data_IF_600336342683
#
_entry.id   IF_600336342683
#
_cell.length_a   1.000
_cell.length_b   1.000
_cell.length_c   1.000
_cell.angle_alpha   90.00
_cell.angle_beta   90.00
_cell.angle_gamma   90.00
#
_symmetry.space_group_name_H-M   'P 1'
#
loop_
_entity.id
_entity.type
_entity.pdbx_description
1 polymer ?
#
# COMPACT_ATOMS: atom_id res chain seq x y z
N UNK A 1 -17.84 -5.58 18.60
CA UNK A 1 -16.59 -4.52 19.34
C UNK A 1 -16.75 -3.31 19.19
N UNK A 2 -16.72 -2.98 20.81
CA UNK A 2 -16.72 -1.70 20.95
C UNK A 2 -15.23 -0.86 21.16
N UNK A 3 -15.06 0.07 20.33
CA UNK A 3 -14.00 1.05 19.98
C UNK A 3 -14.14 2.69 19.97
N UNK A 4 -13.01 3.07 20.51
CA UNK A 4 -12.94 4.02 21.53
C UNK A 4 -12.95 4.97 20.28
N UNK A 5 -13.52 6.19 20.38
CA UNK A 5 -14.22 7.41 20.03
C UNK A 5 -13.19 8.27 19.64
N UNK A 6 -12.56 8.27 18.23
CA UNK A 6 -11.69 9.11 18.16
C UNK A 6 -12.23 10.68 17.75
N UNK A 7 -12.17 11.47 18.83
CA UNK A 7 -12.91 12.94 17.99
C UNK A 7 -11.65 14.06 17.18
N UNK A 8 -12.54 14.34 16.15
CA UNK A 8 -11.76 15.13 15.21
C UNK A 8 -12.78 14.96 13.36
N UNK A 9 -11.75 15.59 12.71
CA UNK A 9 -12.65 15.35 11.26
C UNK A 9 -11.79 14.47 10.60
N UNK A 10 -12.56 13.83 9.82
CA UNK A 10 -11.94 13.03 8.29
C UNK A 10 -12.34 13.64 7.07
N UNK A 11 -10.93 14.26 6.35
CA UNK A 11 -10.65 15.19 5.38
C UNK A 11 -10.85 14.21 4.06
N UNK A 12 -11.43 14.82 2.84
CA UNK A 12 -11.10 14.13 1.24
C UNK A 12 -9.54 14.11 1.06
N UNK A 13 -8.88 15.08 1.43
CA UNK A 13 -7.90 15.06 0.60
C UNK A 13 -6.46 14.06 1.88
N UNK A 14 -5.57 13.78 1.06
CA UNK A 14 -4.27 13.10 2.47
C UNK A 14 -4.00 14.99 2.94
N UNK A 15 -3.25 15.11 4.11
CA UNK A 15 -2.23 16.16 4.60
C UNK A 15 -1.21 16.66 3.86
N UNK A 16 -0.45 17.03 3.61
CA UNK A 16 0.95 17.69 3.51
C UNK A 16 1.92 16.67 3.33
N UNK A 17 2.53 16.03 2.88
CA UNK A 17 3.73 15.61 3.02
C UNK A 17 4.67 15.56 4.00
N UNK A 18 4.62 16.54 4.76
CA UNK A 18 5.30 16.73 6.10
C UNK A 18 4.58 16.07 7.17
N UNK A 19 3.55 16.64 7.41
CA UNK A 19 2.67 15.77 8.35
C UNK A 19 2.43 14.28 7.83
N UNK A 20 2.62 13.98 7.01
CA UNK A 20 1.78 12.24 6.81
C UNK A 20 3.30 11.87 7.04
N UNK A 21 4.47 11.96 6.68
CA UNK A 21 5.74 11.84 6.61
C UNK A 21 6.11 11.14 8.58
N UNK A 22 5.77 12.82 9.47
CA UNK A 22 5.89 12.33 10.51
C UNK A 22 4.91 11.63 11.48
N UNK A 23 3.79 11.06 10.68
CA UNK A 23 2.78 10.02 11.06
C UNK A 23 3.06 9.01 11.03
N UNK A 24 3.66 8.73 9.78
CA UNK A 24 4.36 6.97 9.66
C UNK A 24 5.51 7.18 9.97
N UNK A 25 6.75 8.07 10.31
CA UNK A 25 7.59 8.02 10.91
C UNK A 25 7.31 7.52 12.65
N UNK A 26 6.40 8.15 12.96
CA UNK A 26 6.31 7.66 14.44
C UNK A 26 5.87 6.22 14.68
N UNK A 27 4.44 6.13 13.45
CA UNK A 27 4.10 4.82 13.50
C UNK A 27 5.16 3.45 13.52
N UNK A 28 6.06 4.08 12.55
CA UNK A 28 7.70 2.86 12.27
C UNK A 28 8.46 2.61 13.27
N UNK A 29 8.60 3.78 14.14
CA UNK A 29 9.15 3.75 15.74
C UNK A 29 8.75 2.79 16.49
N UNK A 30 7.46 2.02 16.32
CA UNK A 30 6.80 1.37 17.70
C UNK A 30 7.19 -0.23 17.37
N UNK A 31 7.35 -0.77 18.40
CA UNK A 31 7.75 -2.23 18.17
C UNK A 31 6.82 -2.80 17.53
N UNK A 32 7.03 -3.82 16.55
CA UNK A 32 6.69 -4.89 15.40
C UNK A 32 5.50 -5.29 16.48
N UNK A 33 4.26 -5.90 15.60
CA UNK A 33 3.42 -6.14 15.86
C UNK A 33 3.34 -7.22 16.10
N UNK A 34 4.33 -8.47 15.52
CA UNK A 34 4.94 -9.77 15.63
C UNK A 34 4.60 -10.72 14.56
N UNK A 35 4.05 -9.71 13.71
CA UNK A 35 3.41 -11.08 12.43
C UNK A 35 3.64 -10.11 11.16
N UNK A 36 4.46 -10.77 10.21
CA UNK A 36 5.04 -10.13 9.13
C UNK A 36 4.18 -10.24 7.95
N UNK A 37 3.77 -9.64 6.86
CA UNK A 37 3.13 -9.48 5.99
C UNK A 37 4.39 -10.14 4.45
N UNK A 38 3.51 -11.19 4.15
CA UNK A 38 4.34 -11.92 2.99
C UNK A 38 3.36 -11.92 1.84
N UNK A 39 3.37 -10.74 0.96
CA UNK A 39 2.95 -10.48 -0.37
C UNK A 39 2.36 -11.66 -1.20
N UNK A 40 4.14 -12.26 -1.18
CA UNK A 40 3.41 -13.41 -2.60
C UNK A 40 2.29 -14.16 -1.96
N UNK A 41 2.26 -15.07 -1.23
CA UNK A 41 1.37 -15.87 -0.84
C UNK A 41 -0.26 -14.63 -1.15
N UNK A 42 -0.50 -14.22 -0.73
CA UNK A 42 -1.19 -12.98 -0.46
C UNK A 42 -2.08 -12.97 -2.41
N UNK A 43 -1.16 -12.69 -3.18
CA UNK A 43 -1.18 -12.66 -4.22
C UNK A 43 -1.52 -13.66 -5.23
N UNK A 44 -0.92 -14.91 -4.43
CA UNK A 44 -1.03 -16.16 -5.23
C UNK A 44 -2.78 -16.72 -4.49
N UNK A 45 -3.05 -16.03 -3.44
CA UNK A 45 -4.33 -16.58 -3.05
C UNK A 45 -5.41 -15.63 -3.83
N UNK A 46 -5.00 -14.44 -4.30
CA UNK A 46 -6.27 -13.67 -4.59
C UNK A 46 -6.39 -14.22 -6.48
N UNK A 47 -5.37 -14.95 -6.76
CA UNK A 47 -4.98 -15.48 -8.08
C UNK A 47 -5.97 -16.33 -8.13
N UNK A 48 -6.04 -17.92 -7.32
CA UNK A 48 -6.99 -18.60 -6.87
C UNK A 48 -8.31 -18.39 -6.54
N UNK A 49 -9.05 -17.30 -5.41
CA UNK A 49 -10.20 -17.10 -5.18
C UNK A 49 -10.34 -16.29 -6.49
N UNK A 50 -9.91 -15.20 -7.47
CA UNK A 50 -11.22 -14.26 -8.34
C UNK A 50 -11.24 -15.22 -9.69
N UNK A 51 -13.00 -14.92 -9.87
CA UNK A 51 -13.40 -15.50 -10.90
C UNK A 51 -12.64 -15.85 -12.06
N UNK A 52 -12.92 -17.45 -12.54
CA UNK A 52 -12.28 -17.79 -13.34
C UNK A 52 -12.14 -16.76 -14.84
N UNK A 53 -13.27 -16.26 -15.38
CA UNK A 53 -13.05 -15.65 -16.60
C UNK A 53 -12.08 -13.89 -16.29
N UNK A 54 -12.06 -13.91 -15.08
CA UNK A 54 -10.69 -12.40 -14.93
C UNK A 54 -9.46 -12.96 -14.90
N UNK A 55 -8.98 -14.32 -14.58
CA UNK A 55 -7.77 -14.38 -15.08
C UNK A 55 -6.99 -14.79 -16.06
N UNK A 56 -6.66 -13.08 -16.64
CA UNK A 56 -5.51 -12.96 -17.63
C UNK A 56 -4.34 -13.67 -17.65
N UNK A 57 -3.97 -13.56 -18.67
CA UNK A 57 -2.46 -14.11 -19.28
C UNK A 57 -1.26 -13.23 -18.54
N UNK A 58 -1.74 -12.05 -18.53
CA UNK A 58 -0.93 -10.84 -18.22
C UNK A 58 -0.71 -11.26 -16.19
N UNK A 59 -1.69 -10.86 -15.69
CA UNK A 59 -2.15 -11.55 -14.48
C UNK A 59 -1.22 -12.62 -13.89
N UNK A 60 -0.91 -13.63 -14.35
CA UNK A 60 -0.53 -15.17 -14.51
C UNK A 60 1.59 -14.76 -14.64
N UNK A 61 1.65 -14.21 -15.86
CA UNK A 61 3.03 -13.77 -16.28
C UNK A 61 3.43 -12.60 -15.27
N UNK A 62 2.72 -11.78 -14.69
CA UNK A 62 3.49 -11.08 -13.66
C UNK A 62 3.58 -11.79 -12.15
N UNK A 63 2.90 -12.67 -11.94
CA UNK A 63 2.39 -13.71 -11.01
C UNK A 63 3.78 -14.39 -10.98
N UNK A 64 3.82 -14.70 -11.71
CA UNK A 64 4.94 -15.63 -11.73
C UNK A 64 6.44 -14.87 -11.85
N UNK A 65 6.63 -13.87 -12.32
CA UNK A 65 7.77 -12.96 -12.64
C UNK A 65 8.11 -12.63 -11.28
N UNK A 66 7.16 -12.34 -10.35
CA UNK A 66 7.33 -11.76 -8.92
C UNK A 66 8.05 -13.26 -8.28
N UNK A 67 7.06 -14.49 -8.21
CA UNK A 67 7.87 -15.34 -7.51
C UNK A 67 9.08 -15.87 -7.93
N UNK A 68 9.44 -15.55 -9.06
CA UNK A 68 10.81 -15.56 -9.52
C UNK A 68 11.91 -14.79 -8.96
N UNK A 69 11.19 -14.04 -8.81
CA UNK A 69 12.37 -12.49 -8.29
C UNK A 69 11.85 -13.05 -6.96
N UNK A 70 11.52 -13.22 -6.35
CA UNK A 70 11.11 -12.54 -4.93
C UNK A 70 11.13 -11.22 -4.19
N UNK A 71 10.39 -11.68 -3.29
CA UNK A 71 9.98 -10.18 -2.63
C UNK A 71 11.16 -9.23 -2.30
N UNK A 72 11.47 -7.79 -2.37
CA UNK A 72 12.29 -7.06 -1.83
C UNK A 72 12.75 -7.65 -0.60
N UNK A 73 14.51 -7.90 -0.45
CA UNK A 73 14.69 -7.63 1.00
C UNK A 73 14.33 -6.32 1.34
N UNK A 74 13.71 -6.18 2.92
CA UNK A 74 13.37 -4.76 3.94
C UNK A 74 14.78 -4.24 4.25
N UNK A 75 14.39 -3.09 3.42
CA UNK A 75 15.14 -1.76 4.14
C UNK A 75 15.28 -1.22 5.42
N UNK A 76 14.20 -1.67 6.14
CA UNK A 76 14.03 -1.73 7.57
C UNK A 76 12.29 -2.08 7.80
N UNK A 77 12.74 -3.11 8.66
CA UNK A 77 11.05 -3.25 9.58
C UNK A 77 10.77 -2.54 10.17
N UNK A 78 8.99 -2.59 9.90
CA UNK A 78 8.60 -1.60 11.18
C UNK A 78 7.08 -2.19 10.92
N UNK A 79 6.43 -1.70 12.20
CA UNK A 79 4.81 -2.06 11.92
C UNK A 79 4.03 -1.29 10.70
N UNK A 80 3.36 -1.45 9.93
CA UNK A 80 2.65 -0.74 8.91
C UNK A 80 1.03 -0.78 8.75
N UNK A 81 0.42 0.36 8.68
CA UNK A 81 -0.70 0.01 8.42
C UNK A 81 -1.51 -0.29 7.13
N UNK A 82 -1.01 -0.43 6.12
CA UNK A 82 -1.09 -0.79 4.41
C UNK A 82 -2.18 -0.28 3.99
N UNK A 83 -2.85 0.60 4.49
CA UNK A 83 -4.37 0.99 4.08
C UNK A 83 -4.16 2.78 4.23
N UNK A 84 -3.22 3.63 3.96
CA UNK A 84 -3.43 4.85 4.01
C UNK A 84 -4.11 5.83 2.96
N UNK A 85 -4.71 6.72 3.66
CA UNK A 85 -5.40 7.69 2.54
C UNK A 85 -6.63 8.35 3.50
N UNK A 86 -7.26 9.46 2.73
CA UNK A 86 -7.35 10.59 3.56
C UNK A 86 -8.88 9.36 4.61
N UNK A 87 -9.47 8.90 4.17
CA UNK A 87 -10.36 8.91 4.70
C UNK A 87 -10.29 7.92 6.25
N UNK A 88 -8.99 7.40 5.99
CA UNK A 88 -8.46 6.60 7.56
C UNK A 88 -7.31 7.40 8.25
N UNK A 89 -7.66 8.83 8.29
CA UNK A 89 -6.76 9.63 8.83
C UNK A 89 -8.16 10.70 9.42
N UNK A 90 -7.49 10.48 11.01
CA UNK A 90 -8.53 11.44 11.30
C UNK A 90 -7.59 13.15 11.87
N UNK A 91 -8.39 13.96 11.48
CA UNK A 91 -7.17 15.56 12.03
C UNK A 91 -7.92 15.78 13.44
N UNK A 92 -7.49 15.15 14.34
CA UNK A 92 -7.90 15.78 16.17
C UNK A 92 -6.94 16.59 16.08
N UNK A 93 -7.56 17.49 17.43
CA UNK A 93 -6.86 18.10 18.34
C UNK A 93 -5.43 18.43 18.77
N UNK A 94 -5.19 17.12 19.09
CA UNK A 94 -4.00 16.67 19.38
C UNK A 94 -3.42 15.84 18.29
N UNK A 95 -3.32 16.31 17.09
CA UNK A 95 -2.66 15.79 15.55
C UNK A 95 -3.38 14.93 14.69
N UNK A 96 -3.07 14.34 14.02
CA UNK A 96 -3.75 13.69 13.14
C UNK A 96 -3.32 11.69 13.75
N UNK A 97 -4.51 11.12 13.56
CA UNK A 97 -4.74 9.47 13.29
C UNK A 97 -4.99 8.57 12.59
N UNK A 98 -4.34 7.81 12.46
CA UNK A 98 -4.39 6.43 11.92
C UNK A 98 -5.58 5.57 12.22
N UNK A 99 -6.77 5.37 11.59
CA UNK A 99 -7.53 4.35 12.12
C UNK A 99 -7.66 3.30 10.61
N UNK A 100 -8.84 2.43 11.57
CA UNK A 100 -9.13 1.22 10.57
C UNK A 100 -7.53 0.27 10.12
N UNK A 101 -7.35 -0.22 10.91
CA UNK A 101 -5.59 -1.55 11.04
C UNK A 101 -6.21 -2.68 10.61
N UNK A 102 -7.14 -2.98 10.24
CA UNK A 102 -7.24 -4.27 9.63
C UNK A 102 -6.10 -5.05 8.55
N UNK A 103 -5.49 -4.20 7.73
CA UNK A 103 -4.67 -4.73 6.81
C UNK A 103 -2.99 -4.55 7.63
N UNK A 104 -3.04 -4.58 9.01
CA UNK A 104 -2.03 -3.85 9.68
C UNK A 104 -1.07 -4.88 9.27
N UNK A 105 0.35 -5.11 9.87
CA UNK A 105 1.22 -5.84 10.00
C UNK A 105 2.86 -5.61 9.47
N UNK A 106 4.00 -6.73 10.27
CA UNK A 106 5.00 -5.53 10.16
C UNK A 106 5.77 -6.32 8.22
N UNK A 107 5.98 -4.86 8.14
CA UNK A 107 7.00 -4.99 6.80
C UNK A 107 8.34 -3.89 6.83
N UNK A 108 8.74 -3.97 5.22
CA UNK A 108 9.55 -2.78 5.29
C UNK A 108 8.73 -1.49 4.96
N UNK A 109 9.33 -0.49 5.28
CA UNK A 109 8.89 0.40 5.75
C UNK A 109 8.55 1.28 3.76
N UNK A 110 9.42 0.66 3.28
CA UNK A 110 8.96 1.12 1.89
C UNK A 110 8.22 0.34 0.75
N UNK A 111 7.65 -0.62 1.93
CA UNK A 111 6.46 -0.86 1.01
C UNK A 111 5.00 0.06 1.48
N UNK A 112 5.15 0.01 2.71
CA UNK A 112 3.73 1.68 3.38
C UNK A 112 4.10 2.35 2.49
N UNK A 113 4.92 3.28 2.46
CA UNK A 113 5.18 3.98 1.37
C UNK A 113 4.90 4.02 0.06
N UNK A 114 5.31 3.00 -0.87
CA UNK A 114 4.45 2.35 -2.49
C UNK A 114 2.75 2.19 -1.96
N UNK A 115 2.41 2.06 -1.18
CA UNK A 115 0.80 1.61 -0.86
C UNK A 115 0.15 2.61 -0.42
N UNK A 116 0.80 4.11 0.07
CA UNK A 116 0.37 5.04 0.22
C UNK A 116 -0.60 5.66 -1.03
N UNK A 117 -2.13 6.02 -1.16
CA UNK A 117 -2.71 6.71 -1.88
C UNK A 117 -2.61 8.63 -1.82
N UNK A 118 -1.37 8.49 -2.59
CA UNK A 118 -1.00 9.56 -3.13
C UNK A 118 -1.75 9.74 -4.72
N UNK A 119 -2.16 11.00 -4.86
CA UNK A 119 -2.91 11.40 -5.98
C UNK A 119 -1.64 11.49 -7.71
N UNK A 120 -0.48 11.63 -7.34
CA UNK A 120 0.24 11.49 -8.29
C UNK A 120 1.49 10.85 -7.59
N UNK A 121 2.43 10.89 -8.78
CA UNK A 121 3.72 9.80 -8.27
C UNK A 121 4.57 11.19 -7.71
N UNK A 122 4.52 12.73 -7.83
CA UNK A 122 5.46 13.55 -7.50
C UNK A 122 4.89 13.50 -5.91
N UNK A 123 3.57 13.69 -5.43
CA UNK A 123 3.39 13.24 -4.34
C UNK A 123 4.04 12.79 -3.30
N UNK A 124 3.98 11.31 -4.03
CA UNK A 124 4.65 10.18 -3.69
C UNK A 124 6.36 10.49 -3.58
N UNK A 125 7.10 11.49 -4.34
CA UNK A 125 8.40 11.20 -4.49
C UNK A 125 8.55 12.43 -2.89
N UNK A 126 7.86 13.40 -3.24
CA UNK A 126 7.91 14.65 -2.32
C UNK A 126 7.61 13.87 -0.37
N UNK A 127 6.35 12.98 -0.42
CA UNK A 127 6.67 12.06 0.99
C UNK A 127 7.59 11.36 1.20
N UNK A 128 7.82 11.07 0.05
CA UNK A 128 9.72 9.91 0.17
C UNK A 128 10.59 10.38 1.02
N UNK A 129 10.44 11.62 -0.04
CA UNK A 129 11.86 12.74 0.92
C UNK A 129 11.59 12.94 2.23
N UNK A 130 10.40 13.76 2.72
CA UNK A 130 10.30 13.81 3.68
C UNK A 130 9.91 12.91 4.70
N UNK A 131 10.09 11.58 4.59
CA UNK A 131 9.98 10.80 5.38
C UNK A 131 11.87 10.26 5.11
N UNK A 132 12.41 10.50 4.28
CA UNK A 132 13.93 9.93 4.80
C UNK A 132 14.69 10.99 5.22
N UNK A 133 13.90 12.61 5.64
CA UNK A 133 14.69 13.67 6.32
C UNK A 133 14.31 13.12 7.51
N UNK A 134 12.78 12.75 8.19
CA UNK A 134 12.64 12.08 9.52
C UNK A 134 13.53 11.36 9.56
N UNK A 135 13.67 10.23 8.85
CA UNK A 135 13.63 9.20 9.41
C UNK A 135 15.73 8.73 9.49
N UNK A 136 16.23 10.21 9.08
CA UNK A 136 17.46 10.09 8.67
C UNK A 136 18.23 9.17 7.99
N UNK A 137 17.65 8.69 6.84
CA UNK A 137 17.99 7.84 5.30
C UNK A 137 18.30 8.28 4.49
N UNK A 138 19.04 7.52 3.71
CA UNK A 138 19.44 8.47 1.90
C UNK A 138 17.97 7.77 1.18
N UNK A 139 17.44 8.90 0.84
CA UNK A 139 16.26 9.39 0.39
C UNK A 139 16.65 8.30 -1.51
N UNK A 140 17.33 8.62 -2.21
CA UNK A 140 17.84 7.68 -3.20
C UNK A 140 17.73 6.34 -2.91
N UNK A 141 18.45 5.67 -2.45
CA UNK A 141 18.04 4.08 -1.64
C UNK A 141 16.62 4.03 -1.25
N UNK A 142 15.91 4.96 -0.61
CA UNK A 142 14.66 4.53 -0.02
C UNK A 142 13.72 4.36 -1.27
N UNK A 143 13.72 5.65 -2.05
CA UNK A 143 13.29 5.49 -3.23
C UNK A 143 13.20 4.68 -3.78
N UNK A 144 14.47 3.79 -4.22
CA UNK A 144 14.60 2.77 -5.13
C UNK A 144 13.95 1.01 -4.39
N UNK A 145 14.16 1.67 -3.13
CA UNK A 145 13.30 0.65 -2.74
C UNK A 145 11.45 0.60 -2.62
N UNK A 146 10.85 1.98 -2.28
CA UNK A 146 9.62 1.96 -2.93
C UNK A 146 9.18 1.67 -4.15
N UNK A 147 10.00 1.98 -5.29
CA UNK A 147 9.86 1.55 -6.66
C UNK A 147 9.72 0.17 -6.98
N UNK A 148 10.87 -0.65 -6.03
CA UNK A 148 10.89 -2.23 -6.10
C UNK A 148 9.37 -2.85 -5.50
N UNK A 149 9.21 -1.83 -4.71
CA UNK A 149 7.78 -2.91 -4.28
C UNK A 149 6.24 -2.32 -4.80
N UNK A 150 6.14 -1.08 -5.87
CA UNK A 150 5.37 -0.68 -6.67
C UNK A 150 4.74 -1.79 -7.23
N UNK A 151 5.54 -2.54 -7.97
CA UNK A 151 4.95 -3.58 -8.98
C UNK A 151 4.31 -4.75 -7.95
N UNK A 152 4.54 -4.87 -6.76
CA UNK A 152 4.02 -5.50 -5.53
C UNK A 152 2.57 -4.88 -4.92
N UNK A 153 2.69 -3.96 -4.77
CA UNK A 153 1.32 -3.34 -4.37
C UNK A 153 0.36 -3.23 -5.06
N UNK A 154 0.80 -2.22 -6.46
CA UNK A 154 -0.31 -2.23 -8.00
C UNK A 154 -1.24 -3.84 -8.04
N UNK A 155 0.18 -4.55 -7.77
CA UNK A 155 -0.82 -6.39 -7.86
C UNK A 155 -1.65 -7.02 -6.90
N UNK A 156 -1.23 -6.05 -5.65
CA UNK A 156 -2.13 -6.41 -4.47
C UNK A 156 -3.41 -5.96 -4.34
N UNK A 157 -3.75 -4.31 -4.82
CA UNK A 157 -4.75 -3.81 -5.32
C UNK A 157 -5.59 -4.03 -5.96
N UNK A 158 -4.91 -4.31 -7.22
CA UNK A 158 -5.63 -5.15 -8.57
C UNK A 158 -6.47 -6.41 -7.91
N UNK A 159 -5.86 -7.26 -7.38
CA UNK A 159 -5.86 -8.79 -7.02
C UNK A 159 -7.27 -8.68 -6.02
N UNK A 160 -7.14 -7.52 -4.85
CA UNK A 160 -8.33 -7.44 -3.78
C UNK A 160 -9.87 -6.81 -4.28
N UNK A 161 -9.36 -6.35 -5.82
CA UNK A 161 -10.43 -5.33 -6.29
C UNK A 161 -11.54 -7.01 -7.16
N UNK A 162 -10.08 -7.87 -7.59
CA UNK A 162 -10.98 -8.80 -8.67
C UNK A 162 -11.59 -9.89 -7.26
N UNK A 163 -11.11 -10.11 -5.93
CA UNK A 163 -11.66 -10.79 -5.26
C UNK A 163 -12.73 -9.97 -4.35
N UNK A 164 -13.15 -9.13 -4.17
CA UNK A 164 -14.33 -7.74 -3.74
C UNK A 164 -15.35 -8.26 -4.89
N UNK A 165 -15.11 -8.23 -5.92
CA UNK A 165 -16.06 -8.09 -7.27
C UNK A 165 -16.40 -9.63 -6.80
N UNK A 166 -15.86 -10.54 -6.81
CA UNK A 166 -16.82 -12.38 -6.40
C UNK A 166 -17.23 -12.42 -5.26
N UNK A 167 -17.12 -11.47 -4.13
CA UNK A 167 -17.60 -11.30 -3.18
C UNK A 167 -18.84 -11.18 -2.89
N UNK A 168 -18.61 -9.77 -3.43
CA UNK A 168 -19.64 -9.02 -3.67
C UNK A 168 -20.56 -8.70 -4.69
N UNK A 169 -20.30 -8.94 -5.76
CA UNK A 169 -21.20 -9.02 -7.17
C UNK A 169 -21.20 -7.70 -8.15
N UNK A 170 -20.53 -6.57 -7.22
CA UNK A 170 -20.30 -5.26 -7.32
C UNK A 170 -19.96 -4.96 -8.48
N UNK A 171 -20.42 -4.17 -9.35
CA UNK A 171 -19.93 -4.12 -10.60
C UNK A 171 -18.82 -2.50 -10.40
N UNK A 172 -18.80 -1.61 -9.49
CA UNK A 172 -17.98 -0.63 -9.31
C UNK A 172 -16.73 -1.63 -9.15
N UNK A 173 -16.35 -2.44 -8.37
CA UNK A 173 -14.86 -3.22 -8.21
C UNK A 173 -14.00 -3.79 -9.83
N UNK A 174 -15.26 -3.80 -10.78
CA UNK A 174 -14.63 -4.04 -12.28
C UNK A 174 -13.87 -3.08 -12.70
N UNK A 175 -14.71 -2.04 -12.91
CA UNK A 175 -13.89 -0.58 -13.14
C UNK A 175 -12.36 -0.49 -12.29
N UNK A 176 -12.38 -0.72 -10.92
CA UNK A 176 -11.29 -0.22 -10.36
C UNK A 176 -9.90 -1.26 -10.51
N UNK A 177 -10.55 -2.80 -10.49
CA UNK A 177 -9.54 -3.91 -11.02
C UNK A 177 -9.37 -3.48 -12.48
N UNK A 178 -9.81 -3.03 -13.69
CA UNK A 178 -9.45 -2.64 -14.68
C UNK A 178 -8.48 -1.40 -14.52
N UNK A 179 -8.91 -0.65 -14.07
CA UNK A 179 -7.69 0.49 -13.84
C UNK A 179 -6.62 0.60 -13.01
N UNK A 180 -6.91 -0.55 -12.14
CA UNK A 180 -5.35 -0.76 -11.63
C UNK A 180 -4.48 -1.44 -12.55
N UNK A 181 -4.83 -2.70 -13.36
CA UNK A 181 -4.24 -3.33 -14.04
C UNK A 181 -3.73 -2.68 -15.22
N UNK A 182 -4.50 -1.79 -15.77
CA UNK A 182 -3.78 -0.66 -17.02
C UNK A 182 -2.69 0.28 -16.31
N UNK A 183 -2.80 0.63 -14.98
CA UNK A 183 -1.69 1.31 -14.24
C UNK A 183 -0.40 0.32 -14.26
N UNK A 184 -0.93 -0.73 -13.91
CA UNK A 184 0.28 -2.12 -13.88
C UNK A 184 1.19 -1.95 -15.31
N UNK A 185 0.39 -2.10 -16.09
CA UNK A 185 0.22 -2.60 -17.50
C UNK A 185 1.28 -1.34 -18.55
N UNK A 186 0.96 -0.28 -18.06
CA UNK A 186 1.65 0.74 -18.14
C UNK A 186 3.42 1.25 -17.45
N UNK A 187 2.98 0.90 -16.53
CA UNK A 187 4.31 1.12 -15.89
C UNK A 187 5.47 0.00 -16.02
N UNK A 188 5.01 -0.98 -16.53
CA UNK A 188 5.75 -1.99 -17.26
C UNK A 188 6.49 -1.77 -18.50
N UNK A 189 5.78 -0.48 -19.19
CA UNK A 189 6.82 -0.81 -20.39
C UNK A 189 7.47 0.35 -20.46
N UNK A 190 7.53 1.66 -19.46
CA UNK A 190 8.48 2.98 -19.13
C UNK A 190 10.15 1.78 -18.33
N UNK A 191 10.13 0.75 -18.88
CA UNK A 191 11.46 0.02 -18.34
C UNK A 191 12.45 -0.43 -19.31
#
# INVERSE_FOLDING_TARGET
MAVDYIPGDVQSSLPDSHNLAALLYDLHRCPPFGWRLNLLPLLETYWQQCLPSRRTLFWLQQLKARRRQGEPLPLRLAPLHMDVHAGNLVHSQDGLRLIDWEYAGDGDIAMELAAVWTGSEHQRRELVAEYARCAMLDETQLWRQVVRWRPWIAMLMAGWFECRLQQTGDQQFITLADDAWRQLKMKGKER
#
